data_IF_412434221596
#
_entry.id   IF_412434221596
#
_cell.length_a   1.000
_cell.length_b   1.000
_cell.length_c   1.000
_cell.angle_alpha   90.00
_cell.angle_beta   90.00
_cell.angle_gamma   90.00
#
_symmetry.space_group_name_H-M   'P 1'
#
loop_
_entity.id
_entity.type
_entity.pdbx_description
1 polymer ?
#
# COMPACT_ATOMS: atom_id res chain seq x y z
N UNK A 1 -24.18 -10.72 13.70
CA UNK A 1 -22.74 -10.42 14.18
C UNK A 1 -21.77 -10.03 13.38
N UNK A 2 -21.90 -8.95 13.69
CA UNK A 2 -20.94 -7.67 12.71
C UNK A 2 -19.21 -8.75 12.64
N UNK A 3 -18.75 -8.45 11.65
CA UNK A 3 -17.63 -9.41 11.51
C UNK A 3 -16.44 -8.11 12.00
N UNK A 4 -16.07 -8.30 13.30
CA UNK A 4 -15.15 -7.28 13.45
C UNK A 4 -14.04 -7.81 12.72
N UNK A 5 -12.92 -6.82 11.61
CA UNK A 5 -11.99 -7.04 10.74
C UNK A 5 -11.16 -7.18 11.99
N UNK A 6 -10.62 -8.53 11.20
CA UNK A 6 -9.57 -8.98 12.69
C UNK A 6 -7.81 -8.23 12.33
N UNK A 7 -7.57 -7.07 11.91
CA UNK A 7 -6.76 -6.58 11.93
C UNK A 7 -6.99 -4.98 12.14
N UNK A 8 -6.21 -4.64 12.84
CA UNK A 8 -6.54 -2.71 13.06
C UNK A 8 -5.63 -2.07 12.24
N UNK A 9 -6.07 -0.75 12.10
CA UNK A 9 -5.62 0.59 10.79
C UNK A 9 -3.86 0.40 10.71
N UNK A 10 -3.19 0.64 11.05
CA UNK A 10 -1.66 0.34 11.73
C UNK A 10 -1.45 -0.77 10.63
N UNK A 11 -2.23 -2.35 11.16
CA UNK A 11 -1.30 -3.61 11.11
C UNK A 11 -1.85 -3.70 9.57
N UNK A 12 -3.19 -2.95 9.23
CA UNK A 12 -3.88 -3.32 7.93
C UNK A 12 -2.65 -2.74 6.80
N UNK A 13 -2.20 -1.40 7.03
CA UNK A 13 -1.31 -1.09 6.12
C UNK A 13 0.61 -2.05 5.54
N UNK A 14 0.68 -2.59 6.55
CA UNK A 14 1.44 -3.36 6.78
C UNK A 14 1.09 -4.65 6.30
N UNK A 15 0.11 -5.45 6.36
CA UNK A 15 -0.28 -6.17 5.63
C UNK A 15 -0.54 -6.11 4.06
N UNK A 16 -0.74 -5.46 3.71
CA UNK A 16 -1.49 -4.78 2.52
C UNK A 16 -0.04 -4.42 1.79
N UNK A 17 0.99 -3.96 2.17
CA UNK A 17 2.50 -3.76 1.83
C UNK A 17 3.51 -5.09 1.69
N UNK A 18 2.69 -5.96 2.76
CA UNK A 18 3.71 -6.99 2.21
C UNK A 18 3.32 -7.68 0.99
N UNK A 19 1.90 -7.99 0.82
CA UNK A 19 1.05 -8.77 -0.05
C UNK A 19 1.65 -7.90 -1.39
N UNK A 20 1.36 -6.84 -1.39
CA UNK A 20 1.72 -6.00 -3.13
C UNK A 20 3.46 -6.14 -3.61
N UNK A 21 4.31 -6.37 -2.28
CA UNK A 21 5.79 -6.38 -2.54
C UNK A 21 5.60 -7.69 -2.80
N UNK A 22 5.30 -9.14 -2.96
CA UNK A 22 4.88 -10.46 -3.34
C UNK A 22 4.76 -10.65 -4.63
N UNK A 23 3.68 -9.47 -4.67
CA UNK A 23 3.55 -9.64 -6.75
C UNK A 23 4.69 -9.71 -7.72
N UNK A 24 4.27 -10.75 -8.29
CA UNK A 24 5.11 -11.23 -9.72
C UNK A 24 4.19 -10.08 -10.93
N UNK A 25 5.14 -8.92 -11.92
CA UNK A 25 4.69 -8.95 -13.12
C UNK A 25 4.26 -9.48 -13.65
N UNK A 26 2.83 -9.58 -14.46
CA UNK A 26 2.44 -10.26 -15.35
C UNK A 26 1.48 -11.65 -14.65
N UNK A 27 1.77 -11.36 -13.43
CA UNK A 27 0.85 -13.08 -13.08
C UNK A 27 -0.54 -12.93 -12.68
N UNK A 28 -1.17 -13.70 -11.80
CA UNK A 28 -2.35 -14.15 -11.46
C UNK A 28 -2.25 -13.99 -10.15
N UNK A 29 -2.99 -13.38 -9.42
CA UNK A 29 -3.40 -12.83 -8.00
C UNK A 29 -4.99 -13.63 -8.04
N UNK A 30 -4.94 -14.85 -7.00
CA UNK A 30 -6.00 -15.96 -6.86
C UNK A 30 -6.29 -15.83 -5.18
N UNK A 31 -7.76 -15.83 -4.74
CA UNK A 31 -7.75 -16.44 -3.72
C UNK A 31 -9.31 -17.67 -3.60
N UNK A 32 -9.25 -18.52 -2.52
CA UNK A 32 -10.13 -18.85 -2.67
C UNK A 32 -11.19 -18.36 -1.67
N UNK A 33 -12.42 -17.88 -1.51
CA UNK A 33 -13.28 -17.17 -0.61
C UNK A 33 -14.37 -18.28 -0.05
N UNK A 34 -15.12 -18.15 0.80
CA UNK A 34 -16.51 -18.77 0.94
C UNK A 34 -17.80 -17.79 1.17
N UNK A 35 -18.13 -17.72 -0.32
CA UNK A 35 -19.33 -16.88 -0.29
C UNK A 35 -20.66 -17.68 -0.37
N UNK A 36 -22.05 -17.21 0.11
CA UNK A 36 -23.28 -17.45 0.29
C UNK A 36 -23.86 -17.75 -1.38
N UNK A 37 -23.94 -19.01 -1.73
CA UNK A 37 -24.97 -19.44 -2.86
C UNK A 37 -26.42 -18.95 -2.71
N UNK A 38 -27.12 -18.95 -3.90
CA UNK A 38 -28.70 -18.43 -3.79
C UNK A 38 -29.77 -18.80 -3.08
N UNK A 39 -29.17 -20.42 -2.59
CA UNK A 39 -29.81 -21.01 -1.35
C UNK A 39 -29.12 -21.03 -0.22
N UNK A 40 -28.60 -19.82 -0.14
CA UNK A 40 -27.79 -19.44 1.25
C UNK A 40 -27.08 -20.18 2.30
N UNK A 41 -26.29 -21.23 1.11
CA UNK A 41 -25.10 -21.75 2.07
C UNK A 41 -24.10 -21.27 1.35
N UNK A 42 -22.90 -21.85 2.32
CA UNK A 42 -21.02 -20.85 1.98
C UNK A 42 -20.42 -21.91 0.99
N UNK A 43 -20.62 -21.93 -0.02
CA UNK A 43 -19.24 -22.33 -1.61
C UNK A 43 -18.17 -21.60 -1.44
N UNK A 44 -16.94 -22.34 -1.85
CA UNK A 44 -15.51 -21.63 -2.32
C UNK A 44 -16.28 -21.84 -3.31
N UNK A 45 -15.55 -20.14 -3.81
CA UNK A 45 -15.78 -19.14 -4.99
C UNK A 45 -14.23 -19.32 -4.85
N UNK A 46 -13.26 -19.20 -6.02
CA UNK A 46 -11.99 -18.86 -6.59
C UNK A 46 -11.91 -17.34 -7.00
N UNK A 47 -11.71 -16.02 -6.56
CA UNK A 47 -11.42 -14.85 -7.41
C UNK A 47 -10.14 -15.15 -7.67
N UNK A 48 -9.59 -14.42 -8.91
CA UNK A 48 -8.61 -14.00 -9.74
C UNK A 48 -8.41 -12.69 -10.59
N UNK A 49 -7.68 -12.12 -10.49
CA UNK A 49 -7.30 -11.05 -10.68
C UNK A 49 -5.79 -11.11 -11.53
N UNK A 50 -5.62 -10.36 -13.09
CA UNK A 50 -4.29 -10.16 -13.47
C UNK A 50 -3.51 -8.94 -12.85
N UNK A 51 -2.40 -9.02 -12.56
CA UNK A 51 -1.51 -8.15 -11.95
C UNK A 51 -0.95 -7.35 -12.98
N UNK A 52 -1.20 -5.98 -12.43
CA UNK A 52 -1.09 -5.07 -13.23
C UNK A 52 0.27 -4.08 -12.70
N UNK A 53 1.22 -3.42 -12.96
CA UNK A 53 1.50 -2.22 -12.71
C UNK A 53 1.20 -0.89 -13.19
N UNK A 54 1.46 -0.19 -11.73
CA UNK A 54 0.55 1.49 -12.55
C UNK A 54 1.42 2.20 -11.87
N UNK A 55 1.38 3.34 -12.49
CA UNK A 55 2.39 4.88 -12.41
C UNK A 55 1.41 5.24 -10.64
N UNK A 56 2.58 5.11 -10.26
CA UNK A 56 2.04 6.43 -9.24
C UNK A 56 2.44 7.26 -8.78
N UNK A 57 1.32 8.54 -9.04
CA UNK A 57 2.16 9.89 -8.89
C UNK A 57 2.65 10.10 -7.50
N UNK A 58 3.40 10.34 -6.74
CA UNK A 58 3.87 11.08 -5.51
C UNK A 58 3.88 12.18 -5.76
N UNK A 59 2.45 13.27 -5.01
CA UNK A 59 2.67 14.68 -4.87
C UNK A 59 2.86 14.90 -3.40
N UNK A 60 3.95 16.34 -3.54
CA UNK A 60 4.36 16.87 -2.84
C UNK A 60 5.84 16.26 -2.43
N UNK A 61 6.59 16.19 -3.40
CA UNK A 61 7.59 15.80 -3.17
C UNK A 61 8.74 16.38 -2.52
N UNK A 62 9.00 16.93 -1.40
CA UNK A 62 10.05 17.50 -0.74
C UNK A 62 11.77 17.21 -1.04
N UNK A 63 11.90 17.84 -1.63
CA UNK A 63 13.65 17.65 -2.15
C UNK A 63 14.95 19.01 -1.47
N UNK A 64 16.13 18.98 -1.34
CA UNK A 64 16.62 19.69 -1.22
C UNK A 64 16.84 20.90 -2.97
N UNK A 65 17.19 21.72 -2.83
CA UNK A 65 17.65 22.78 -3.66
C UNK A 65 19.10 22.72 -4.00
N UNK A 66 19.19 22.13 -5.22
CA UNK A 66 21.03 21.33 -5.90
C UNK A 66 21.37 22.52 -5.58
N UNK A 67 20.90 23.87 -5.52
CA UNK A 67 21.46 24.93 -5.96
C UNK A 67 21.07 25.85 -4.81
N UNK A 68 21.43 25.56 -3.80
CA UNK A 68 21.28 26.39 -2.75
C UNK A 68 22.29 26.93 -2.41
N UNK A 69 21.87 28.88 -1.87
CA UNK A 69 22.21 29.89 -1.62
C UNK A 69 23.18 29.54 -0.37
N UNK A 70 24.73 29.98 -0.22
CA UNK A 70 25.33 29.75 1.65
C UNK A 70 24.13 30.08 2.53
N UNK A 71 23.55 31.21 2.45
CA UNK A 71 22.62 31.97 3.37
C UNK A 71 21.56 30.94 3.57
N UNK A 72 20.96 29.81 2.82
CA UNK A 72 20.15 28.85 2.83
C UNK A 72 20.50 27.39 3.23
N UNK A 73 22.08 27.28 3.07
CA UNK A 73 22.90 26.30 3.51
C UNK A 73 22.76 26.36 4.92
N UNK A 74 23.12 27.84 5.33
CA UNK A 74 23.45 27.91 6.83
C UNK A 74 22.33 28.11 7.81
N UNK A 75 21.13 28.26 7.26
CA UNK A 75 19.90 28.21 7.81
C UNK A 75 19.52 26.84 8.35
N UNK A 76 19.80 26.10 6.86
CA UNK A 76 19.36 24.66 7.29
C UNK A 76 20.18 23.68 8.18
N UNK A 77 21.52 24.29 8.27
CA UNK A 77 22.59 23.53 9.38
C UNK A 77 21.99 24.16 10.64
N UNK A 78 21.21 24.78 11.01
CA UNK A 78 21.04 25.62 12.18
C UNK A 78 19.51 25.14 12.48
N UNK A 79 18.81 24.52 11.47
CA UNK A 79 17.24 23.78 11.27
C UNK A 79 17.29 22.19 11.80
N UNK A 80 18.68 21.94 11.43
CA UNK A 80 19.20 20.46 11.78
C UNK A 80 19.45 20.03 12.42
N UNK A 81 20.45 20.67 13.37
CA UNK A 81 21.54 20.86 14.63
C UNK A 81 20.66 21.94 15.43
N UNK A 82 20.11 21.18 16.47
CA UNK A 82 19.42 21.71 17.43
C UNK A 82 20.49 22.19 19.06
#
# INVERSE_FOLDING_TARGET
MASQFPISAPQLGAFIYRQQSGLAEGGTLSYTVLRKNEAGEMKEVELSAPVKKVELTRKHLLKFAENATPEQLTLREAWLEP
#
